data_IF_426140834266
#
_entry.id   IF_426140834266
#
_cell.length_a   1.000
_cell.length_b   1.000
_cell.length_c   1.000
_cell.angle_alpha   90.00
_cell.angle_beta   90.00
_cell.angle_gamma   90.00
#
_symmetry.space_group_name_H-M   'P 1'
#
loop_
_entity.id
_entity.type
_entity.pdbx_description
1 polymer ?
#
# COMPACT_ATOMS: atom_id res chain seq x y z
N UNK A 1 -18.63 21.34 25.18
CA UNK A 1 -18.96 19.60 25.24
C UNK A 1 -19.06 19.16 23.82
N UNK A 2 -19.38 20.40 22.86
CA UNK A 2 -19.51 20.26 21.55
C UNK A 2 -18.45 20.19 20.19
N UNK A 3 -17.20 20.79 20.85
CA UNK A 3 -15.93 21.05 20.06
C UNK A 3 -15.66 19.51 20.57
N UNK A 4 -16.06 18.77 21.46
CA UNK A 4 -15.05 17.35 21.67
C UNK A 4 -15.80 16.37 20.90
N UNK A 5 -17.26 16.30 20.26
CA UNK A 5 -17.69 16.06 19.13
C UNK A 5 -17.27 15.82 17.84
N UNK A 6 -17.34 17.46 17.42
CA UNK A 6 -16.85 17.79 16.63
C UNK A 6 -15.65 17.16 16.16
N UNK A 7 -14.26 16.93 17.13
CA UNK A 7 -13.14 16.33 16.81
C UNK A 7 -13.51 15.41 16.82
N UNK A 8 -14.09 14.78 17.60
CA UNK A 8 -14.13 12.85 17.09
C UNK A 8 -15.38 12.77 15.65
N UNK A 9 -16.00 13.41 15.39
CA UNK A 9 -16.79 13.16 13.66
C UNK A 9 -16.26 13.47 12.63
N UNK A 10 -14.85 14.67 12.54
CA UNK A 10 -13.74 15.51 12.02
C UNK A 10 -13.18 14.15 11.73
N UNK A 11 -12.63 13.17 10.97
CA UNK A 11 -11.29 12.62 10.51
C UNK A 11 -10.52 13.58 10.97
N UNK A 12 -9.84 12.84 11.62
CA UNK A 12 -8.11 13.85 11.74
C UNK A 12 -7.13 13.22 10.73
N UNK A 13 -6.53 13.91 10.03
CA UNK A 13 -6.00 13.82 9.41
C UNK A 13 -4.57 12.63 9.34
N UNK A 14 -4.16 12.43 10.70
CA UNK A 14 -3.83 10.90 10.88
C UNK A 14 -4.39 9.92 10.90
N UNK A 15 -5.86 9.40 10.91
CA UNK A 15 -6.43 8.79 10.78
C UNK A 15 -7.04 8.62 9.05
N UNK A 16 -7.14 9.59 8.39
CA UNK A 16 -7.85 9.79 7.38
C UNK A 16 -6.10 9.46 6.38
N UNK A 17 -4.86 9.69 6.51
CA UNK A 17 -3.92 8.96 5.93
C UNK A 17 -3.70 7.52 6.59
N UNK A 18 -4.21 6.92 7.45
CA UNK A 18 -4.21 5.48 7.63
C UNK A 18 -5.42 5.16 6.65
N UNK A 19 -6.41 5.06 6.93
CA UNK A 19 -7.77 5.17 5.69
C UNK A 19 -7.66 5.05 4.38
N UNK A 20 -6.04 6.12 3.91
CA UNK A 20 -5.89 5.73 2.76
C UNK A 20 -4.92 4.70 2.46
N UNK A 21 -4.29 4.39 3.74
CA UNK A 21 -3.12 2.96 3.42
C UNK A 21 -3.86 2.14 3.51
N UNK A 22 -5.15 1.85 4.92
CA UNK A 22 -5.89 0.80 4.44
C UNK A 22 -6.76 0.57 3.27
N UNK A 23 -7.43 1.32 2.41
CA UNK A 23 -8.39 1.06 1.50
C UNK A 23 -7.55 0.77 -0.01
N UNK A 24 -6.24 0.85 0.26
CA UNK A 24 -5.48 0.06 -0.71
C UNK A 24 -4.62 -1.27 -0.59
N UNK A 25 -4.55 -1.59 0.35
CA UNK A 25 -4.26 -3.25 1.01
C UNK A 25 -5.53 -3.95 1.21
N UNK A 26 -6.78 -3.05 1.77
CA UNK A 26 -7.74 -4.19 2.18
C UNK A 26 -8.85 -3.28 2.26
N UNK A 27 -10.43 -4.15 1.80
CA UNK A 27 -11.24 -3.39 2.04
C UNK A 27 -12.13 -2.63 3.34
N UNK A 28 -12.75 -1.15 3.68
CA UNK A 28 -12.95 -0.90 4.16
C UNK A 28 -13.95 -0.53 4.19
N UNK A 29 -15.13 -0.63 5.02
CA UNK A 29 -16.56 0.36 5.64
C UNK A 29 -16.78 1.34 4.32
N UNK A 30 -18.35 0.94 4.19
CA UNK A 30 -18.62 1.94 3.13
C UNK A 30 -18.43 3.38 3.82
N UNK A 31 -19.28 3.75 5.04
CA UNK A 31 -19.32 4.71 6.08
C UNK A 31 -17.82 5.21 5.67
N UNK A 32 -16.72 4.75 6.02
CA UNK A 32 -15.23 5.14 6.02
C UNK A 32 -14.91 5.72 4.63
N UNK A 33 -15.40 4.89 3.79
CA UNK A 33 -15.04 5.52 2.75
C UNK A 33 -15.49 6.65 2.34
N UNK A 34 -17.01 7.40 2.60
CA UNK A 34 -17.59 8.00 2.85
C UNK A 34 -16.90 9.11 3.56
N UNK A 35 -16.67 9.35 4.58
CA UNK A 35 -16.41 10.10 5.62
C UNK A 35 -14.65 9.97 4.96
N UNK A 36 -13.96 9.63 4.20
CA UNK A 36 -12.43 9.88 3.96
C UNK A 36 -12.72 10.12 2.71
N UNK A 37 -13.74 10.28 1.78
CA UNK A 37 -14.12 11.27 0.49
C UNK A 37 -14.13 12.89 0.91
N UNK A 38 -14.76 12.97 1.71
CA UNK A 38 -15.24 14.24 2.63
C UNK A 38 -14.13 15.00 2.91
N UNK A 39 -13.07 14.13 3.96
CA UNK A 39 -12.06 14.37 4.54
C UNK A 39 -11.33 15.02 3.04
N UNK A 40 -10.41 14.07 2.08
CA UNK A 40 -10.06 14.50 0.63
C UNK A 40 -10.55 15.56 -0.01
N UNK A 41 -11.71 16.08 0.06
CA UNK A 41 -12.46 17.45 -0.51
C UNK A 41 -12.01 18.30 0.21
N UNK A 42 -11.87 18.41 1.48
CA UNK A 42 -11.32 19.09 2.33
C UNK A 42 -10.17 19.62 3.06
N UNK A 43 -9.25 18.59 2.99
CA UNK A 43 -7.86 18.92 3.21
C UNK A 43 -7.20 18.48 1.81
N UNK A 44 -6.66 19.54 1.26
CA UNK A 44 -5.19 19.68 0.57
C UNK A 44 -3.88 18.60 0.49
N UNK A 45 -3.35 18.34 1.97
CA UNK A 45 -2.59 17.90 2.25
C UNK A 45 -2.69 16.32 2.04
N UNK A 46 -3.80 15.72 2.68
CA UNK A 46 -4.48 14.57 2.99
C UNK A 46 -4.76 14.08 1.18
N UNK A 47 -5.39 14.97 0.37
CA UNK A 47 -5.55 14.67 -1.08
C UNK A 47 -4.15 14.44 -2.19
N UNK A 48 -3.22 15.66 -1.58
CA UNK A 48 -1.95 15.07 -2.22
C UNK A 48 -1.27 14.37 -1.79
N UNK A 49 -1.39 13.26 -0.49
CA UNK A 49 -0.79 12.45 -0.01
C UNK A 49 -1.66 11.04 -0.69
N UNK A 50 -2.93 10.87 -0.60
CA UNK A 50 -3.98 9.95 -1.30
C UNK A 50 -3.41 9.51 -2.89
N UNK A 51 -3.36 10.75 -3.64
CA UNK A 51 -2.65 10.57 -5.10
C UNK A 51 -1.45 9.80 -5.13
N UNK A 52 -0.24 10.37 -3.83
CA UNK A 52 1.01 10.17 -3.71
C UNK A 52 0.69 8.53 -3.58
N UNK A 53 0.10 8.05 -2.42
CA UNK A 53 0.03 6.53 -2.25
C UNK A 53 -0.48 5.72 -2.78
N UNK A 54 -1.71 6.14 -3.94
CA UNK A 54 -2.01 5.66 -5.20
C UNK A 54 -0.98 5.46 -6.33
N UNK A 55 -0.28 6.26 -6.58
CA UNK A 55 0.40 6.12 -7.95
C UNK A 55 1.89 5.36 -7.29
N UNK A 56 2.51 5.41 -6.20
CA UNK A 56 3.38 4.35 -5.72
C UNK A 56 3.14 3.06 -5.43
N UNK A 57 1.32 3.03 -4.98
CA UNK A 57 1.16 1.53 -5.67
C UNK A 57 0.62 0.84 -6.69
N UNK A 58 0.15 1.95 -7.26
CA UNK A 58 0.20 1.43 -8.70
C UNK A 58 1.58 1.08 -9.48
N UNK A 59 2.61 2.11 -9.16
CA UNK A 59 3.84 1.80 -10.10
C UNK A 59 4.58 -0.12 -9.25
N UNK A 60 4.38 -0.17 -8.15
CA UNK A 60 4.51 -1.55 -7.04
C UNK A 60 4.11 -2.47 -8.10
N UNK A 61 2.93 -2.74 -8.20
CA UNK A 61 1.78 -3.64 -9.01
C UNK A 61 2.41 -3.38 -10.25
N UNK A 62 2.63 -2.80 -10.99
CA UNK A 62 2.97 -2.55 -12.34
C UNK A 62 4.67 -3.20 -12.39
N UNK A 63 5.61 -2.87 -11.70
CA UNK A 63 6.61 -3.51 -11.33
C UNK A 63 6.67 -5.19 -11.23
N UNK A 64 5.77 -5.39 -10.79
CA UNK A 64 5.88 -6.82 -10.12
C UNK A 64 5.14 -7.74 -11.37
N UNK A 65 3.69 -6.94 -11.62
CA UNK A 65 3.34 -7.72 -12.75
C UNK A 65 4.31 -7.90 -13.98
N UNK A 66 5.40 -6.78 -14.04
CA UNK A 66 6.52 -7.20 -15.31
C UNK A 66 7.47 -8.15 -14.97
N UNK A 67 7.79 -8.14 -13.81
CA UNK A 67 9.02 -8.74 -13.54
C UNK A 67 8.43 -9.89 -13.14
N UNK A 68 7.40 -10.50 -12.87
CA UNK A 68 6.23 -11.86 -12.52
C UNK A 68 7.53 -12.82 -13.55
N UNK A 69 7.84 -14.05 -12.67
CA UNK A 69 8.73 -15.21 -13.32
C UNK A 69 10.12 -14.63 -13.43
N UNK A 70 10.59 -13.29 -13.38
CA UNK A 70 11.88 -13.43 -13.42
C UNK A 70 12.94 -14.20 -12.45
N UNK A 71 12.29 -14.15 -10.90
CA UNK A 71 12.92 -14.93 -10.04
C UNK A 71 12.81 -16.79 -10.60
N UNK A 72 11.61 -16.67 -11.50
CA UNK A 72 11.78 -18.37 -11.86
C UNK A 72 12.64 -18.78 -13.26
N UNK A 73 12.83 -17.31 -13.96
CA UNK A 73 14.14 -17.28 -14.77
C UNK A 73 15.23 -17.02 -14.06
N UNK A 74 15.65 -16.31 -13.27
CA UNK A 74 16.97 -16.74 -12.80
C UNK A 74 17.16 -17.86 -11.92
N UNK A 75 16.35 -18.60 -11.46
CA UNK A 75 16.68 -19.62 -11.14
C UNK A 75 17.33 -20.84 -12.51
N UNK A 76 16.43 -20.74 -13.64
CA UNK A 76 16.19 -21.45 -14.31
C UNK A 76 17.71 -21.38 -14.77
N UNK A 77 18.31 -20.22 -15.07
CA UNK A 77 19.12 -19.70 -15.65
C UNK A 77 20.51 -19.91 -14.69
N UNK A 78 20.32 -20.30 -13.85
CA UNK A 78 21.77 -20.38 -12.68
C UNK A 78 21.39 -21.62 -11.60
N UNK A 79 20.31 -22.69 -12.66
CA UNK A 79 20.49 -23.85 -11.70
C UNK A 79 21.57 -24.54 -10.99
N UNK A 80 22.64 -25.10 -12.01
CA UNK A 80 23.94 -25.05 -11.52
C UNK A 80 24.66 -24.40 -10.17
N UNK A 81 24.61 -23.18 -10.88
CA UNK A 81 25.08 -22.78 -9.44
C UNK A 81 24.38 -22.70 -7.89
N UNK A 82 23.13 -22.55 -8.03
CA UNK A 82 22.31 -23.09 -6.90
C UNK A 82 22.24 -24.50 -6.43
N UNK A 83 22.62 -25.45 -7.37
CA UNK A 83 23.00 -26.95 -6.60
C UNK A 83 24.55 -26.43 -6.18
N UNK A 84 25.23 -25.89 -6.30
CA UNK A 84 26.52 -25.71 -5.99
C UNK A 84 26.24 -25.25 -4.46
N UNK A 85 26.06 -24.52 -4.30
CA UNK A 85 25.61 -23.36 -2.97
C UNK A 85 24.38 -24.55 -1.79
N UNK A 86 23.74 -25.26 -2.36
CA UNK A 86 23.00 -26.28 -1.79
C UNK A 86 24.21 -27.58 -1.15
N UNK A 87 24.65 -27.94 -2.09
CA UNK A 87 25.52 -28.85 -1.50
C UNK A 87 26.65 -28.45 -0.12
N UNK A 88 27.22 -26.93 -0.93
CA UNK A 88 27.97 -26.56 -0.23
C UNK A 88 27.57 -26.25 1.28
N UNK A 89 26.33 -25.75 1.41
CA UNK A 89 25.59 -25.64 2.60
C UNK A 89 25.05 -27.10 3.69
N UNK A 90 24.70 -27.85 2.72
CA UNK A 90 24.68 -29.39 3.13
C UNK A 90 25.92 -30.02 3.92
N UNK A 91 26.92 -29.65 3.74
CA UNK A 91 27.97 -29.86 4.50
C UNK A 91 28.57 -29.49 5.96
#
# INVERSE_FOLDING_TARGET
>A
MLDKIIHTIILPCSQATLLVEKRLHMDIPVWKKIQLSVHLKSCKSCHIYSKKASFIEDAIAHYIEQHEGDAKKYFTDNKDFIEKVKQNIKK
#
